data_IF_875512710047
#
_entry.id   IF_875512710047
#
_cell.length_a   1.000
_cell.length_b   1.000
_cell.length_c   1.000
_cell.angle_alpha   90.00
_cell.angle_beta   90.00
_cell.angle_gamma   90.00
#
_symmetry.space_group_name_H-M   'P 1'
#
loop_
_entity.id
_entity.type
_entity.pdbx_description
1 polymer ?
#
# COMPACT_ATOMS: atom_id res chain seq x y z
N UNK A 1 8.78 25.63 4.36
CA UNK A 1 8.62 24.87 5.45
C UNK A 1 9.05 23.27 5.59
N UNK A 2 8.50 22.78 4.13
CA UNK A 2 9.06 21.31 4.43
C UNK A 2 10.24 21.55 2.98
N UNK A 3 10.95 20.48 3.17
CA UNK A 3 12.32 20.11 2.41
C UNK A 3 12.54 18.88 2.10
N UNK A 4 12.87 18.00 0.95
CA UNK A 4 12.70 16.76 0.64
C UNK A 4 13.98 16.21 0.76
N UNK A 5 13.51 14.83 2.09
CA UNK A 5 14.62 14.11 1.83
C UNK A 5 15.21 13.01 0.56
N UNK A 6 16.74 13.58 0.66
CA UNK A 6 17.60 13.05 -0.23
C UNK A 6 17.63 11.44 0.31
N UNK A 7 17.53 10.89 -1.18
CA UNK A 7 18.11 9.36 -0.63
C UNK A 7 18.87 9.03 -1.88
N UNK A 8 20.08 9.00 -1.34
CA UNK A 8 21.28 8.21 -2.36
C UNK A 8 21.12 7.02 -3.05
N UNK A 9 21.73 6.85 -3.89
CA UNK A 9 22.11 5.76 -4.34
C UNK A 9 23.30 4.72 -3.80
N UNK A 10 23.91 5.27 -3.17
CA UNK A 10 25.22 5.36 -2.03
C UNK A 10 24.06 4.53 -0.85
N UNK A 11 23.58 5.44 -0.20
CA UNK A 11 22.59 4.93 0.35
C UNK A 11 21.83 3.46 0.65
N UNK A 12 20.93 3.57 -1.01
CA UNK A 12 20.63 2.65 -1.33
C UNK A 12 21.04 0.79 -1.70
N UNK A 13 22.09 0.82 -2.23
CA UNK A 13 23.50 0.22 -1.96
C UNK A 13 23.61 -0.66 -1.04
N UNK A 14 23.89 0.85 -0.60
CA UNK A 14 24.85 0.19 0.94
C UNK A 14 23.74 -0.55 1.70
N UNK A 15 22.65 -0.49 2.10
CA UNK A 15 21.38 -1.11 2.53
C UNK A 15 21.35 -2.21 2.03
N UNK A 16 20.82 -2.29 0.63
CA UNK A 16 20.63 -3.64 -0.02
C UNK A 16 22.22 -4.84 0.28
N UNK A 17 23.41 -4.07 -0.05
CA UNK A 17 24.53 -5.33 0.18
C UNK A 17 24.19 -5.81 1.52
N UNK A 18 23.72 -5.47 3.20
CA UNK A 18 23.97 -5.26 4.30
C UNK A 18 22.95 -6.68 4.53
N UNK A 19 21.35 -6.42 3.64
CA UNK A 19 20.29 -7.55 4.38
C UNK A 19 19.62 -7.87 3.07
N UNK A 20 19.58 -8.70 2.53
CA UNK A 20 18.94 -9.60 1.34
C UNK A 20 17.11 -9.49 1.53
N UNK A 21 16.86 -9.51 2.50
CA UNK A 21 15.42 -9.19 2.82
C UNK A 21 14.93 -7.69 2.29
N UNK A 22 15.77 -6.76 2.64
CA UNK A 22 16.04 -5.25 2.49
C UNK A 22 16.02 -4.99 1.53
N UNK A 23 16.86 -5.80 0.36
CA UNK A 23 17.36 -5.78 -1.08
C UNK A 23 15.78 -5.55 -1.56
N UNK A 24 15.31 -6.63 -1.64
CA UNK A 24 13.69 -7.26 -1.71
C UNK A 24 12.95 -6.31 -1.54
N UNK A 25 12.76 -5.98 -0.33
CA UNK A 25 11.99 -4.67 0.59
C UNK A 25 12.06 -3.14 -0.74
N UNK A 26 13.45 -3.03 -0.67
CA UNK A 26 13.62 -1.85 -1.64
C UNK A 26 13.32 -2.10 -3.58
N UNK A 27 13.92 -3.45 -4.00
CA UNK A 27 13.07 -3.37 -5.22
C UNK A 27 11.90 -3.55 -5.51
N UNK A 28 10.95 -3.96 -4.12
CA UNK A 28 9.54 -4.41 -4.73
C UNK A 28 9.11 -2.94 -4.46
N UNK A 29 9.52 -1.85 -3.41
CA UNK A 29 9.03 -0.82 -3.14
C UNK A 29 9.41 0.65 -4.42
N UNK A 30 10.82 0.27 -4.79
CA UNK A 30 10.92 1.47 -5.45
C UNK A 30 11.24 2.66 -4.67
N UNK A 31 11.07 4.03 -5.70
CA UNK A 31 11.58 5.09 -5.15
C UNK A 31 10.81 5.36 -3.89
N UNK A 32 11.10 5.84 -3.32
CA UNK A 32 10.81 6.74 -1.79
C UNK A 32 10.66 7.70 -1.96
N UNK A 33 9.57 8.90 -1.97
CA UNK A 33 9.43 10.06 -1.54
C UNK A 33 9.03 10.59 -0.05
N UNK A 34 9.91 11.44 0.81
CA UNK A 34 9.60 11.74 2.03
C UNK A 34 10.33 13.27 2.37
N UNK A 35 9.52 14.15 3.00
CA UNK A 35 9.49 15.94 3.38
C UNK A 35 10.32 15.76 4.26
N UNK A 36 10.60 16.52 5.25
CA UNK A 36 10.99 17.07 6.49
C UNK A 36 10.92 18.40 7.07
N UNK A 37 10.72 18.86 7.67
CA UNK A 37 10.91 20.21 8.08
C UNK A 37 12.48 20.97 8.70
N UNK A 38 12.68 21.83 7.87
CA UNK A 38 14.33 21.96 8.20
C UNK A 38 14.14 22.86 9.28
N UNK A 39 13.20 23.69 9.84
CA UNK A 39 13.55 24.07 11.07
C UNK A 39 13.13 23.40 12.33
N UNK A 40 14.00 23.65 13.12
CA UNK A 40 13.76 22.38 14.30
C UNK A 40 12.54 22.51 15.57
N UNK A 41 13.36 23.83 15.96
CA UNK A 41 11.34 24.37 16.32
C UNK A 41 10.56 24.64 16.03
N UNK A 42 9.89 24.57 14.55
CA UNK A 42 9.01 24.28 13.83
C UNK A 42 8.18 22.82 13.68
N UNK A 43 9.43 22.37 13.71
CA UNK A 43 9.24 20.26 13.66
C UNK A 43 8.61 20.14 15.12
N UNK A 44 9.17 20.59 16.13
CA UNK A 44 8.76 20.32 17.22
C UNK A 44 7.59 20.46 17.67
N UNK A 45 7.08 21.81 17.40
CA UNK A 45 5.73 22.26 17.87
C UNK A 45 4.49 21.65 16.68
N UNK A 46 5.39 21.43 15.43
CA UNK A 46 4.33 20.55 14.20
C UNK A 46 4.17 19.32 14.77
N UNK A 47 4.97 18.83 15.62
CA UNK A 47 5.11 17.14 15.93
C UNK A 47 4.04 17.29 17.19
N UNK A 48 4.08 18.29 17.89
CA UNK A 48 2.51 18.42 19.68
C UNK A 48 1.72 18.22 18.52
N UNK A 49 1.58 19.66 17.84
CA UNK A 49 0.35 20.00 16.80
C UNK A 49 -0.56 18.20 16.38
N UNK A 50 0.03 17.98 15.62
CA UNK A 50 0.10 16.27 14.85
C UNK A 50 -0.58 15.34 15.71
N UNK A 51 0.16 15.48 17.21
CA UNK A 51 -0.05 14.25 18.27
C UNK A 51 -1.54 13.65 18.56
N UNK A 52 -2.10 12.64 18.13
CA UNK A 52 -3.25 12.01 18.69
C UNK A 52 -4.48 12.36 18.28
N UNK A 53 -4.51 12.88 16.34
CA UNK A 53 -5.67 13.46 15.68
C UNK A 53 -5.37 12.73 14.18
N UNK A 54 -6.61 12.65 13.47
CA UNK A 54 -6.45 12.42 12.25
C UNK A 54 -5.68 13.48 11.49
N UNK A 55 -4.99 13.10 10.28
CA UNK A 55 -4.14 14.17 9.56
C UNK A 55 -4.81 15.31 9.17
N UNK A 56 -6.10 14.95 8.36
CA UNK A 56 -7.23 16.17 8.50
C UNK A 56 -7.50 17.27 9.57
N UNK A 57 -7.82 16.58 10.79
CA UNK A 57 -8.07 17.28 11.68
C UNK A 57 -6.88 18.15 12.21
N UNK A 58 -5.64 17.90 12.27
CA UNK A 58 -4.28 18.20 12.98
C UNK A 58 -4.01 19.24 11.68
N UNK A 59 -3.78 19.34 10.29
CA UNK A 59 -3.82 20.11 8.91
C UNK A 59 -4.61 21.14 9.47
N UNK A 60 -5.80 20.94 9.46
CA UNK A 60 -6.89 22.18 9.84
C UNK A 60 -6.38 23.34 11.11
N UNK A 61 -5.92 22.66 11.99
CA UNK A 61 -5.42 22.89 13.40
C UNK A 61 -4.06 23.41 13.06
N UNK A 62 -3.28 23.23 12.15
CA UNK A 62 -2.13 23.46 11.74
C UNK A 62 -1.77 24.83 10.60
N UNK A 63 -2.61 24.74 9.99
CA UNK A 63 -2.75 25.93 8.86
C UNK A 63 -3.51 26.99 9.41
N UNK A 64 -4.30 27.18 10.35
CA UNK A 64 -4.84 28.49 10.88
C UNK A 64 -3.73 28.67 12.42
N UNK A 65 -3.50 27.80 13.19
CA UNK A 65 -2.09 27.78 13.63
C UNK A 65 -1.06 28.74 13.03
N UNK A 66 -0.73 28.32 11.85
CA UNK A 66 1.03 29.78 11.00
C UNK A 66 0.26 30.62 10.18
N UNK A 67 -0.91 31.07 10.28
CA UNK A 67 -1.74 31.98 10.06
C UNK A 67 -1.80 32.95 11.44
N UNK A 68 -2.00 32.58 12.35
CA UNK A 68 -2.58 33.55 13.30
C UNK A 68 -1.11 34.02 14.70
N UNK A 69 -0.44 32.69 14.30
CA UNK A 69 0.78 33.36 14.77
C UNK A 69 2.18 33.17 14.28
N UNK A 70 2.73 34.08 15.09
CA UNK A 70 4.52 34.01 14.26
C UNK A 70 5.14 32.56 15.25
N UNK A 71 6.28 31.59 14.68
CA UNK A 71 6.51 30.72 14.58
C UNK A 71 7.97 30.69 15.19
N UNK A 72 7.96 31.81 16.24
CA UNK A 72 9.57 31.72 17.01
C UNK A 72 9.46 31.50 18.42
N UNK A 73 10.13 30.93 19.48
CA UNK A 73 10.14 30.36 20.64
C UNK A 73 10.01 31.75 21.34
N UNK A 74 10.28 32.84 21.35
CA UNK A 74 9.74 33.78 21.96
C UNK A 74 8.25 34.33 21.69
N UNK A 75 7.89 34.14 20.69
CA UNK A 75 6.32 34.70 20.05
C UNK A 75 5.41 33.68 20.68
N UNK A 76 6.01 32.25 20.60
CA UNK A 76 4.79 31.32 21.10
C UNK A 76 4.84 31.55 22.93
N UNK A 77 6.19 31.66 23.43
CA UNK A 77 6.24 32.07 24.71
C UNK A 77 5.45 33.01 25.31
N UNK A 78 4.94 34.50 24.70
CA UNK A 78 4.28 35.59 25.05
C UNK A 78 3.11 35.26 24.59
N UNK A 79 3.00 34.60 23.50
CA UNK A 79 0.97 34.16 22.97
C UNK A 79 0.25 34.22 24.22
N UNK A 80 -0.84 34.50 24.22
CA UNK A 80 -1.70 34.10 25.06
C UNK A 80 -2.64 32.98 24.71
N UNK A 81 -2.61 32.15 25.98
CA UNK A 81 -3.19 30.52 25.89
C UNK A 81 -4.56 30.97 25.07
N UNK A 82 -5.48 32.29 25.55
CA UNK A 82 -6.93 32.10 24.46
C UNK A 82 -7.04 32.30 23.01
N UNK A 83 -5.50 33.22 22.40
CA UNK A 83 -5.06 33.05 21.54
C UNK A 83 -5.10 31.60 20.41
N UNK A 84 -4.41 31.07 21.44
CA UNK A 84 -3.65 29.61 21.05
C UNK A 84 -5.02 28.87 21.08
N UNK A 85 -5.93 28.94 21.65
CA UNK A 85 -7.03 28.04 21.60
C UNK A 85 -7.93 28.39 20.60
N UNK A 86 -8.01 29.45 20.25
CA UNK A 86 -9.14 29.72 18.93
C UNK A 86 -8.86 28.92 17.38
N UNK A 87 -7.17 28.82 17.85
CA UNK A 87 -6.66 27.59 16.54
C UNK A 87 -7.10 26.50 16.86
N UNK A 88 -7.49 26.01 17.57
CA UNK A 88 -8.00 24.78 18.20
C UNK A 88 -7.27 23.27 18.69
N UNK A 89 -6.08 24.56 19.56
CA UNK A 89 -4.83 23.45 20.47
C UNK A 89 -6.01 22.93 21.55
N UNK A 90 -5.22 22.17 22.31
CA UNK A 90 -5.78 21.60 23.41
C UNK A 90 -5.16 22.56 24.36
N UNK A 91 -5.29 22.84 25.93
CA UNK A 91 -4.51 23.26 26.90
C UNK A 91 -3.22 22.33 27.15
N UNK A 92 -3.37 21.41 26.80
CA UNK A 92 -2.23 20.32 27.00
C UNK A 92 -0.96 20.47 25.77
N UNK A 93 -1.60 20.65 24.84
CA UNK A 93 -0.75 20.99 23.54
C UNK A 93 -0.13 22.41 23.65
N UNK A 94 -1.30 23.01 24.45
CA UNK A 94 -0.85 24.66 24.72
C UNK A 94 0.45 24.60 25.70
N UNK A 95 0.56 23.74 26.87
CA UNK A 95 1.37 23.72 27.74
C UNK A 95 2.72 22.88 26.90
N UNK A 96 2.77 22.02 25.82
CA UNK A 96 4.09 21.29 25.72
C UNK A 96 4.53 22.25 24.31
N UNK A 97 3.82 22.87 23.66
CA UNK A 97 4.29 24.10 22.93
C UNK A 97 4.95 25.05 23.31
N UNK A 98 4.51 26.00 24.86
CA UNK A 98 5.03 26.50 25.10
C UNK A 98 6.23 26.01 26.16
N UNK A 99 6.29 24.66 26.56
CA UNK A 99 7.71 23.93 27.17
C UNK A 99 8.32 23.65 26.44
N UNK A 100 8.24 23.60 25.29
CA UNK A 100 9.39 23.70 23.69
C UNK A 100 10.15 24.88 23.99
N UNK A 101 9.20 26.53 23.48
CA UNK A 101 9.55 27.04 23.24
C UNK A 101 10.57 27.92 24.65
N UNK A 102 10.23 27.79 25.97
CA UNK A 102 10.89 27.93 26.85
C UNK A 102 12.32 27.10 26.92
N UNK A 103 11.91 25.30 26.64
CA UNK A 103 13.42 24.69 26.91
C UNK A 103 14.03 25.47 25.42
N UNK A 104 13.65 26.05 24.23
CA UNK A 104 14.80 26.77 23.25
C UNK A 104 15.07 27.81 22.97
N UNK A 105 14.47 28.62 24.20
CA UNK A 105 14.95 29.81 24.87
C UNK A 105 16.40 29.06 26.06
N UNK A 106 16.12 29.20 26.72
CA UNK A 106 16.72 28.78 27.58
C UNK A 106 17.94 27.86 27.97
N UNK A 107 17.94 26.76 26.75
CA UNK A 107 18.85 25.73 27.03
C UNK A 107 19.89 25.73 25.02
N UNK A 108 19.24 26.69 24.36
CA UNK A 108 19.70 27.00 22.81
C UNK A 108 19.76 25.48 22.33
N UNK A 109 18.49 25.22 22.09
CA UNK A 109 18.33 24.12 21.39
C UNK A 109 17.94 24.79 19.73
N UNK A 110 19.14 25.22 19.22
CA UNK A 110 19.11 25.97 17.62
C UNK A 110 19.89 24.83 17.04
N UNK A 111 18.85 25.47 15.43
CA UNK A 111 19.38 23.81 14.59
C UNK A 111 20.78 23.58 14.32
N UNK A 112 21.89 25.00 14.78
CA UNK A 112 23.46 24.63 14.71
C UNK A 112 23.87 23.47 15.57
N UNK A 113 23.48 23.75 16.75
CA UNK A 113 24.17 23.15 17.92
C UNK A 113 23.81 21.82 17.91
N UNK A 114 22.01 21.51 17.61
CA UNK A 114 21.92 20.31 17.59
C UNK A 114 22.42 19.29 16.66
N UNK A 115 22.80 20.12 15.31
CA UNK A 115 23.77 19.45 14.41
C UNK A 115 24.73 18.60 14.41
N UNK A 116 25.49 19.09 15.73
CA UNK A 116 26.98 18.70 15.81
C UNK A 116 27.05 17.49 17.41
N UNK A 117 25.72 17.73 18.12
CA UNK A 117 25.32 16.86 18.95
C UNK A 117 25.37 15.06 18.36
N UNK A 118 25.27 14.41 19.32
CA UNK A 118 25.10 12.94 18.96
C UNK A 118 24.02 12.80 18.69
N UNK A 119 23.08 11.64 18.08
CA UNK A 119 21.98 11.24 18.44
C UNK A 119 21.53 10.85 19.83
N UNK A 120 22.10 10.46 20.87
CA UNK A 120 21.90 9.84 21.97
C UNK A 120 21.77 11.40 23.17
N UNK A 121 22.76 12.16 22.94
CA UNK A 121 22.23 13.25 23.44
C UNK A 121 21.25 14.46 23.39
N UNK A 122 21.05 14.35 22.10
CA UNK A 122 19.85 15.13 21.39
C UNK A 122 18.07 14.49 22.38
N UNK A 123 18.34 13.54 22.20
CA UNK A 123 17.45 12.39 22.91
C UNK A 123 17.13 12.72 23.98
N UNK A 124 17.99 12.36 25.00
CA UNK A 124 18.24 13.23 26.29
C UNK A 124 17.89 14.05 26.46
N UNK A 125 18.33 15.53 25.84
CA UNK A 125 18.02 17.01 25.96
C UNK A 125 16.20 16.94 25.62
N UNK A 126 15.95 16.65 24.39
CA UNK A 126 14.64 16.35 24.24
C UNK A 126 13.32 15.96 24.93
N UNK A 127 13.86 14.68 25.51
CA UNK A 127 13.02 13.81 26.04
C UNK A 127 12.45 14.57 28.14
N UNK A 128 13.69 15.60 27.99
CA UNK A 128 13.75 16.63 29.30
C UNK A 128 12.50 17.33 29.08
N UNK A 129 11.91 17.68 27.84
CA UNK A 129 11.17 18.63 27.52
C UNK A 129 9.63 17.51 27.83
N UNK A 130 8.85 17.54 28.75
CA UNK A 130 7.80 17.48 28.86
C UNK A 130 6.88 17.31 27.52
N UNK A 131 6.12 16.63 27.33
CA UNK A 131 5.03 16.37 26.00
C UNK A 131 6.06 15.99 25.16
N UNK A 132 7.56 15.56 25.01
CA UNK A 132 8.57 14.90 24.49
C UNK A 132 9.00 13.46 24.51
N UNK A 133 8.58 12.05 24.32
CA UNK A 133 9.34 10.65 24.61
C UNK A 133 9.87 10.58 23.85
N UNK A 134 10.62 9.53 23.81
CA UNK A 134 11.77 8.98 23.14
C UNK A 134 11.39 8.78 21.90
N UNK A 135 10.24 7.78 21.33
CA UNK A 135 9.62 7.97 19.88
C UNK A 135 9.68 9.63 19.00
N UNK A 136 9.24 10.74 19.83
CA UNK A 136 8.53 11.49 19.28
C UNK A 136 10.52 12.51 19.00
N UNK A 137 11.40 12.38 19.90
CA UNK A 137 12.71 12.63 19.69
C UNK A 137 13.29 11.84 18.31
N UNK A 138 13.11 10.70 18.11
CA UNK A 138 13.63 9.89 17.43
C UNK A 138 12.82 10.02 16.25
N UNK A 139 11.64 10.42 15.73
CA UNK A 139 10.90 11.05 14.59
C UNK A 139 11.42 12.23 14.14
N UNK A 140 11.64 13.06 15.28
CA UNK A 140 12.59 14.41 14.78
C UNK A 140 13.92 14.28 14.12
N UNK A 141 14.53 13.33 14.96
CA UNK A 141 16.03 13.64 14.08
C UNK A 141 16.01 13.00 12.41
N UNK A 142 14.80 12.18 12.27
CA UNK A 142 14.65 11.85 10.95
C UNK A 142 14.19 13.08 9.93
N UNK A 143 12.90 13.71 10.23
CA UNK A 143 11.68 14.43 9.53
C UNK A 143 12.29 15.98 10.19
N UNK A 144 13.65 15.89 10.70
CA UNK A 144 14.03 17.97 11.00
C UNK A 144 15.64 17.46 10.95
N UNK A 145 16.22 16.88 11.71
CA UNK A 145 17.63 16.71 11.62
C UNK A 145 18.26 16.01 10.33
N UNK A 146 17.43 15.46 9.73
CA UNK A 146 18.17 14.26 8.33
C UNK A 146 18.87 13.45 8.89
N UNK A 147 18.89 12.79 10.45
CA UNK A 147 20.00 11.67 10.63
C UNK A 147 19.39 10.51 9.88
N UNK A 148 20.80 9.76 9.40
CA UNK A 148 20.41 8.56 8.63
C UNK A 148 20.67 7.30 9.48
N UNK A 149 21.38 7.37 10.73
CA UNK A 149 20.80 6.13 11.43
C UNK A 149 19.98 5.63 12.61
N UNK A 150 18.72 6.58 12.16
CA UNK A 150 17.98 6.18 13.24
C UNK A 150 16.65 4.90 13.05
N UNK A 151 16.00 4.50 13.78
CA UNK A 151 15.31 3.34 13.96
C UNK A 151 14.76 3.14 14.90
N UNK A 152 13.64 3.26 15.29
CA UNK A 152 12.95 3.45 16.81
C UNK A 152 12.37 1.93 17.09
N UNK A 153 12.42 1.29 18.06
CA UNK A 153 11.89 0.33 18.89
C UNK A 153 10.49 1.00 19.25
N UNK A 154 10.15 1.79 19.51
CA UNK A 154 8.91 2.60 19.63
C UNK A 154 7.50 2.53 18.67
N UNK A 155 8.08 2.56 17.68
CA UNK A 155 7.40 2.41 16.19
C UNK A 155 6.42 1.20 16.27
N UNK A 156 5.59 1.48 16.28
CA UNK A 156 4.85 -0.37 15.77
C UNK A 156 4.59 -0.46 14.56
N UNK A 157 4.76 0.65 13.77
CA UNK A 157 4.48 -0.27 12.27
C UNK A 157 6.00 -0.30 11.82
N UNK A 158 7.16 0.14 12.39
CA UNK A 158 8.22 -0.32 11.92
C UNK A 158 8.49 -1.92 12.64
N UNK A 159 7.85 -2.14 13.68
CA UNK A 159 7.95 -3.24 14.60
C UNK A 159 7.37 -4.23 13.75
N UNK A 160 5.79 -3.84 13.23
CA UNK A 160 5.27 -4.42 11.94
C UNK A 160 5.55 -4.75 10.76
N UNK A 161 6.33 -4.20 10.34
CA UNK A 161 7.16 -3.91 9.00
C UNK A 161 8.53 -5.33 9.27
N UNK A 162 9.12 -5.22 10.07
CA UNK A 162 10.23 -5.88 10.94
C UNK A 162 9.23 -7.69 10.98
N UNK A 163 8.59 -7.69 11.97
CA UNK A 163 7.83 -8.57 11.97
C UNK A 163 6.86 -9.56 10.37
N UNK A 164 7.18 -8.55 9.55
CA UNK A 164 6.25 -9.19 8.40
C UNK A 164 7.39 -9.44 7.24
N UNK A 165 8.43 -9.15 7.09
CA UNK A 165 9.88 -8.92 6.34
C UNK A 165 10.34 -10.48 6.84
N UNK A 166 10.84 -10.06 8.15
CA UNK A 166 11.28 -11.47 8.57
C UNK A 166 10.48 -12.61 9.16
N UNK A 167 8.88 -13.03 8.69
CA UNK A 167 8.38 -13.88 8.87
C UNK A 167 8.28 -14.40 10.01
N UNK A 168 8.62 -13.38 11.54
CA UNK A 168 8.20 -13.90 12.97
C UNK A 168 7.00 -13.92 13.11
N UNK A 169 7.06 -14.87 13.95
CA UNK A 169 5.50 -15.09 14.64
C UNK A 169 5.04 -14.19 15.81
N UNK A 170 5.88 -13.54 16.39
CA UNK A 170 5.45 -12.27 16.96
C UNK A 170 6.37 -10.92 16.84
N UNK A 171 5.92 -9.88 17.05
CA UNK A 171 6.71 -8.42 17.03
C UNK A 171 7.78 -8.95 17.76
N UNK A 172 9.05 -8.55 17.21
CA UNK A 172 10.44 -8.24 17.48
C UNK A 172 10.72 -8.12 18.87
N UNK A 173 11.39 -8.62 19.79
CA UNK A 173 12.14 -8.89 20.99
C UNK A 173 13.15 -7.23 20.94
N UNK A 174 13.41 -7.00 21.89
CA UNK A 174 14.09 -5.63 21.88
C UNK A 174 15.59 -6.25 21.51
N UNK A 175 16.07 -7.21 21.78
CA UNK A 175 17.23 -8.20 21.48
C UNK A 175 17.21 -8.57 20.12
N UNK A 176 16.13 -9.08 19.32
CA UNK A 176 15.69 -8.79 18.02
C UNK A 176 16.14 -8.00 17.92
N UNK A 177 15.44 -6.86 17.47
CA UNK A 177 15.62 -5.70 16.81
C UNK A 177 17.05 -5.00 16.95
N UNK A 178 17.59 -4.86 18.04
CA UNK A 178 18.87 -4.46 18.20
C UNK A 178 19.77 -5.29 17.64
N UNK A 179 19.88 -6.49 17.14
CA UNK A 179 20.48 -7.11 16.26
C UNK A 179 20.19 -6.95 14.79
N UNK A 180 18.93 -6.42 14.21
CA UNK A 180 18.84 -6.05 13.29
C UNK A 180 19.08 -4.56 12.77
N UNK A 181 18.33 -3.59 13.90
CA UNK A 181 19.10 -2.26 13.78
C UNK A 181 21.10 -1.89 13.81
N UNK A 182 21.78 -3.01 14.17
CA UNK A 182 23.17 -3.10 13.62
C UNK A 182 23.63 -3.53 12.66
N UNK A 183 22.53 -4.22 12.22
CA UNK A 183 22.65 -5.11 10.75
C UNK A 183 22.55 -4.56 9.80
N UNK A 184 21.36 -3.10 9.90
CA UNK A 184 21.63 -1.97 9.48
C UNK A 184 22.29 -0.86 9.14
N UNK A 185 23.16 -0.15 10.26
CA UNK A 185 23.33 0.99 10.53
C UNK A 185 24.60 0.94 9.05
N UNK A 186 24.75 1.90 8.68
CA UNK A 186 24.50 3.70 9.10
C UNK A 186 23.40 3.89 8.46
N UNK A 187 22.17 2.90 7.92
CA UNK A 187 21.20 3.35 6.74
C UNK A 187 19.84 3.14 7.99
N UNK A 188 19.78 2.76 9.06
CA UNK A 188 18.52 2.98 10.00
C UNK A 188 17.56 3.91 9.75
N UNK A 189 17.42 4.77 9.23
CA UNK A 189 16.66 5.47 8.67
C UNK A 189 16.08 4.84 7.12
N UNK A 190 16.97 4.99 6.37
CA UNK A 190 16.53 4.25 5.01
C UNK A 190 15.70 2.95 5.04
N UNK A 191 16.26 2.16 6.48
CA UNK A 191 15.35 1.11 6.50
C UNK A 191 14.09 1.47 7.20
N UNK A 192 14.01 2.39 7.79
CA UNK A 192 12.75 2.51 8.70
C UNK A 192 11.80 3.23 7.91
N UNK A 193 12.21 3.92 6.80
CA UNK A 193 11.65 4.88 6.04
C UNK A 193 10.55 3.58 4.80
N UNK A 194 11.75 2.37 4.37
CA UNK A 194 10.98 1.43 3.77
C UNK A 194 10.25 0.72 4.79
N UNK A 195 10.14 0.55 6.03
CA UNK A 195 9.22 -0.49 6.88
C UNK A 195 8.28 0.35 7.09
N UNK A 196 8.08 1.17 6.60
CA UNK A 196 6.95 1.90 7.55
C UNK A 196 5.71 1.74 6.04
N UNK A 197 6.38 1.54 4.80
CA UNK A 197 5.65 1.51 3.18
C UNK A 197 4.93 0.08 3.57
N UNK A 198 5.69 -1.03 3.88
CA UNK A 198 4.97 -2.34 4.23
C UNK A 198 3.25 -1.99 4.92
N UNK A 199 3.74 -1.05 5.91
CA UNK A 199 2.14 -0.97 6.77
C UNK A 199 1.35 -0.49 5.73
N UNK A 200 2.06 0.95 5.21
CA UNK A 200 1.16 1.61 4.12
C UNK A 200 0.73 1.17 3.00
N UNK A 201 1.07 0.34 2.62
CA UNK A 201 0.80 -0.52 1.38
C UNK A 201 0.28 -1.29 1.28
N UNK A 202 -0.12 -1.95 2.85
CA UNK A 202 -0.59 -3.05 3.44
C UNK A 202 -0.42 -3.72 3.10
N UNK A 203 1.21 -4.56 2.69
CA UNK A 203 1.90 -5.59 2.40
C UNK A 203 1.49 -7.03 3.78
N UNK A 204 1.04 -6.79 4.30
CA UNK A 204 0.93 -7.75 5.44
C UNK A 204 -0.36 -8.45 5.26
N UNK A 205 -0.93 -8.46 3.93
CA UNK A 205 -2.28 -9.16 3.38
C UNK A 205 -0.91 -10.44 2.79
N UNK A 206 0.02 -10.04 2.44
CA UNK A 206 0.81 -11.00 1.52
C UNK A 206 1.07 -11.85 2.83
N UNK A 207 1.42 -12.88 2.29
CA UNK A 207 2.52 -14.15 3.54
C UNK A 207 3.91 -13.91 3.47
N UNK A 208 4.58 -13.60 2.48
CA UNK A 208 6.00 -13.26 2.55
C UNK A 208 6.39 -12.27 1.50
N UNK A 209 7.59 -11.61 1.59
CA UNK A 209 7.94 -10.73 0.63
C UNK A 209 8.42 -11.42 -0.88
N UNK A 210 8.44 -12.67 -0.61
CA UNK A 210 8.76 -13.34 -2.35
C UNK A 210 7.80 -13.47 -2.73
N UNK A 211 6.63 -13.95 -2.40
CA UNK A 211 4.89 -13.36 -2.65
C UNK A 211 4.44 -12.12 -3.46
N UNK A 212 5.28 -11.45 -2.74
CA UNK A 212 4.75 -9.75 -3.18
C UNK A 212 5.51 -9.45 -4.43
N UNK A 213 6.95 -10.04 -4.76
CA UNK A 213 7.78 -10.17 -6.06
C UNK A 213 7.44 -11.22 -7.24
N UNK A 214 6.72 -11.92 -6.49
CA UNK A 214 5.90 -12.65 -7.76
C UNK A 214 4.62 -12.43 -8.79
N UNK A 215 4.06 -10.89 -8.03
CA UNK A 215 3.62 -9.85 -8.77
C UNK A 215 4.73 -8.82 -9.14
N UNK A 216 5.24 -9.05 -10.76
CA UNK A 216 4.03 -8.74 -11.71
C UNK A 216 4.62 -9.63 -12.68
N UNK A 217 4.75 -11.18 -13.39
CA UNK A 217 4.52 -11.50 -14.14
C UNK A 217 2.91 -11.42 -14.92
N UNK A 218 3.29 -10.15 -15.64
CA UNK A 218 1.94 -9.24 -16.68
C UNK A 218 2.29 -9.23 -17.62
N UNK A 219 1.43 -8.73 -18.47
CA UNK A 219 1.46 -8.11 -19.81
C UNK A 219 0.05 -7.60 -20.54
N UNK A 220 -0.16 -6.94 -20.93
CA UNK A 220 -1.51 -6.22 -21.72
C UNK A 220 -1.79 -6.45 -22.78
N UNK A 221 -3.32 -6.40 -22.77
CA UNK A 221 -4.01 -6.97 -24.71
C UNK A 221 -5.18 -5.58 -24.09
N UNK A 222 -4.75 -4.66 -25.49
CA UNK A 222 -6.09 -3.66 -26.04
C UNK A 222 -6.71 -4.59 -26.80
N UNK A 223 -8.28 -4.78 -26.34
CA UNK A 223 -8.82 -5.22 -26.76
C UNK A 223 -10.42 -4.53 -26.97
N UNK A 224 -11.03 -4.99 -27.70
CA UNK A 224 -12.48 -4.07 -28.41
C UNK A 224 -13.17 -3.83 -27.64
N UNK A 225 -12.87 -4.59 -25.47
CA UNK A 225 -13.67 -4.44 -24.77
C UNK A 225 -12.60 -3.83 -23.64
N UNK A 226 -11.49 -2.81 -24.40
CA UNK A 226 -10.53 -2.25 -23.34
C UNK A 226 -9.84 -3.15 -23.20
N UNK A 227 -8.54 -2.15 -22.16
CA UNK A 227 -7.44 -2.65 -21.44
C UNK A 227 -7.70 -3.99 -21.11
N UNK A 228 -7.14 -5.24 -20.89
CA UNK A 228 -6.58 -6.41 -20.47
C UNK A 228 -5.47 -6.77 -19.64
N UNK A 229 -5.23 -6.54 -18.50
CA UNK A 229 -4.16 -7.27 -17.48
C UNK A 229 -4.12 -8.66 -17.43
N UNK A 230 -3.22 -9.22 -17.87
CA UNK A 230 -2.92 -10.89 -17.37
C UNK A 230 -1.77 -10.82 -16.80
N UNK A 231 -2.69 -11.29 -15.70
CA UNK A 231 -1.29 -12.04 -14.82
C UNK A 231 -1.15 -13.47 -14.51
N UNK A 232 0.15 -14.03 -14.20
CA UNK A 232 0.69 -15.76 -14.39
C UNK A 232 1.73 -15.85 -12.77
N UNK A 233 1.75 -16.84 -12.80
CA UNK A 233 2.77 -17.05 -11.39
C UNK A 233 2.78 -18.49 -11.96
N UNK A 234 4.26 -19.12 -11.98
CA UNK A 234 4.67 -20.70 -12.04
C UNK A 234 3.73 -20.74 -12.83
N UNK A 235 4.14 -19.78 -14.53
CA UNK A 235 3.17 -20.96 -15.81
C UNK A 235 2.03 -20.83 -15.77
N UNK A 236 1.34 -20.69 -14.85
CA UNK A 236 -0.51 -20.57 -14.86
C UNK A 236 -1.00 -19.17 -14.34
N UNK A 237 -1.80 -19.04 -15.46
CA UNK A 237 -2.63 -17.67 -15.42
C UNK A 237 -3.34 -17.45 -13.65
N UNK A 238 -2.63 -16.94 -13.89
CA UNK A 238 -3.60 -16.17 -11.84
C UNK A 238 -4.81 -15.21 -11.84
N UNK A 239 -4.78 -14.25 -13.01
CA UNK A 239 -5.57 -13.12 -13.02
C UNK A 239 -5.60 -12.36 -14.65
N UNK A 240 -6.89 -12.31 -15.31
CA UNK A 240 -7.02 -12.15 -16.34
C UNK A 240 -8.41 -11.05 -16.44
N UNK A 241 -7.92 -10.11 -15.74
CA UNK A 241 -9.05 -8.74 -15.70
C UNK A 241 -9.00 -7.30 -16.32
N UNK A 242 -10.21 -5.83 -16.76
CA UNK A 242 -10.52 -5.40 -17.15
C UNK A 242 -10.06 -4.05 -15.90
N UNK A 243 -8.72 -3.30 -16.90
CA UNK A 243 -7.89 -1.86 -16.26
C UNK A 243 -7.82 -1.03 -16.95
N UNK A 244 -8.07 0.06 -16.50
CA UNK A 244 -8.18 1.70 -17.57
C UNK A 244 -6.92 1.92 -17.53
N UNK A 245 -5.51 1.62 -17.55
CA UNK A 245 -4.52 2.14 -17.72
C UNK A 245 -3.29 0.87 -17.28
N UNK A 246 -2.07 0.78 -17.73
CA UNK A 246 -0.87 -0.15 -17.31
C UNK A 246 -0.51 0.29 -16.33
N UNK A 247 0.02 -0.57 -14.94
CA UNK A 247 0.26 0.12 -13.62
C UNK A 247 1.79 -0.79 -13.61
N UNK A 248 1.89 -1.56 -14.34
CA UNK A 248 2.97 -2.83 -14.02
C UNK A 248 3.93 -2.66 -15.11
N UNK A 249 5.28 -3.13 -15.48
CA UNK A 249 5.93 -3.17 -16.56
C UNK A 249 5.82 -4.81 -16.99
N UNK A 250 5.50 -4.52 -18.22
CA UNK A 250 5.37 -6.28 -19.16
C UNK A 250 6.26 -6.66 -19.35
N UNK A 251 6.28 -8.16 -18.77
CA UNK A 251 7.15 -8.93 -18.64
C UNK A 251 7.09 -10.14 -19.91
N UNK A 252 8.07 -10.45 -20.41
CA UNK A 252 8.15 -11.34 -21.68
C UNK A 252 8.16 -13.21 -21.36
N UNK A 253 7.11 -13.68 -20.73
CA UNK A 253 7.04 -14.61 -19.82
C UNK A 253 6.38 -15.51 -21.30
N UNK A 254 6.90 -17.04 -21.13
CA UNK A 254 6.29 -17.61 -22.57
C UNK A 254 4.71 -17.78 -22.43
N UNK A 255 4.34 -18.43 -21.31
CA UNK A 255 2.57 -18.12 -20.50
C UNK A 255 2.39 -16.41 -21.01
N UNK A 256 2.50 -15.39 -20.79
CA UNK A 256 1.98 -14.72 -21.17
C UNK A 256 1.90 -14.29 -22.71
N UNK A 257 2.90 -14.35 -23.19
CA UNK A 257 3.09 -14.32 -24.68
C UNK A 257 1.76 -15.07 -25.27
N UNK A 258 2.16 -16.16 -25.18
CA UNK A 258 0.55 -17.68 -25.49
C UNK A 258 -0.54 -17.03 -25.00
N UNK A 259 -0.40 -15.93 -23.65
CA UNK A 259 -2.55 -15.76 -23.33
C UNK A 259 -2.80 -14.54 -24.23
N UNK A 260 -1.81 -13.88 -24.98
CA UNK A 260 -1.82 -13.26 -25.36
C UNK A 260 -2.45 -13.18 -26.94
N UNK A 261 -1.81 -14.26 -27.13
CA UNK A 261 -2.28 -14.99 -28.68
C UNK A 261 -3.13 -15.37 -28.93
N UNK A 262 -3.59 -16.04 -27.92
CA UNK A 262 -4.58 -17.13 -28.15
C UNK A 262 -5.85 -15.77 -27.57
N UNK A 263 -5.95 -14.77 -26.64
CA UNK A 263 -6.87 -14.19 -26.30
C UNK A 263 -7.00 -12.61 -27.89
N UNK A 264 -6.06 -12.72 -28.45
CA UNK A 264 -6.25 -11.76 -29.92
C UNK A 264 -6.82 -13.16 -30.89
N UNK A 265 -6.77 -14.28 -30.95
CA UNK A 265 -7.31 -14.61 -31.95
C UNK A 265 -8.62 -15.04 -31.33
N UNK A 266 -8.97 -15.25 -30.46
CA UNK A 266 -10.35 -15.05 -29.41
C UNK A 266 -10.96 -13.77 -30.54
N UNK A 267 -10.71 -12.76 -30.27
CA UNK A 267 -10.96 -11.47 -30.08
C UNK A 267 -11.26 -10.93 -32.04
N UNK A 268 -10.81 -11.85 -32.92
CA UNK A 268 -10.87 -11.39 -33.95
C UNK A 268 -12.14 -12.95 -34.45
N UNK A 269 -12.47 -14.11 -33.30
CA UNK A 269 -13.30 -14.95 -33.77
C UNK A 269 -12.20 -16.10 -34.42
N UNK A 270 -11.45 -16.34 -34.53
CA UNK A 270 -10.49 -17.50 -35.09
C UNK A 270 -9.78 -18.10 -34.05
N UNK A 271 -10.57 -18.34 -32.90
CA UNK A 271 -10.78 -19.40 -31.74
C UNK A 271 -12.04 -19.15 -31.25
N UNK A 272 -12.18 -20.19 -30.19
CA UNK A 272 -13.45 -21.03 -29.29
C UNK A 272 -13.04 -21.23 -28.29
N UNK A 273 -11.69 -21.65 -27.66
CA UNK A 273 -11.75 -22.37 -26.57
C UNK A 273 -10.26 -22.12 -26.48
N UNK A 274 -9.37 -22.24 -25.09
CA UNK A 274 -8.44 -21.77 -24.76
C UNK A 274 -7.65 -22.95 -24.22
N UNK A 275 -6.25 -23.26 -24.65
CA UNK A 275 -5.25 -24.09 -23.83
C UNK A 275 -4.23 -23.08 -23.02
N UNK A 276 -4.60 -22.58 -22.17
CA UNK A 276 -4.02 -22.13 -20.92
C UNK A 276 -4.29 -22.88 -19.74
N UNK A 277 -3.04 -23.02 -18.74
CA UNK A 277 -3.42 -23.35 -17.63
C UNK A 277 -3.56 -22.38 -16.68
N UNK A 278 -4.49 -22.31 -15.73
CA UNK A 278 -4.92 -21.35 -14.82
C UNK A 278 -5.34 -21.40 -13.21
N UNK A 279 -4.91 -21.12 -12.48
CA UNK A 279 -4.82 -21.51 -11.08
C UNK A 279 -6.13 -20.32 -10.39
N UNK A 280 -7.27 -21.24 -9.73
CA UNK A 280 -7.87 -20.56 -9.15
C UNK A 280 -7.49 -20.81 -7.59
N UNK A 281 -8.08 -19.43 -6.85
CA UNK A 281 -7.91 -19.87 -5.86
C UNK A 281 -9.45 -19.12 -4.58
N UNK A 282 -10.19 -20.27 -4.51
CA UNK A 282 -11.37 -19.88 -3.77
C UNK A 282 -11.59 -20.75 -2.68
N UNK A 283 -12.59 -20.38 -1.82
CA UNK A 283 -13.69 -21.48 -1.29
C UNK A 283 -13.70 -22.73 -2.34
N UNK A 284 -13.72 -23.82 -0.86
CA UNK A 284 -14.95 -24.79 -1.88
C UNK A 284 -15.91 -24.65 -2.57
N UNK A 285 -16.95 -23.71 -2.21
CA UNK A 285 -18.06 -23.40 -3.09
C UNK A 285 -17.74 -22.53 -4.27
N UNK A 286 -16.63 -21.83 -4.36
CA UNK A 286 -16.39 -21.07 -5.45
C UNK A 286 -15.74 -21.62 -6.46
N UNK A 287 -15.14 -22.63 -5.92
CA UNK A 287 -14.45 -23.51 -7.02
C UNK A 287 -15.06 -23.98 -7.48
N UNK A 288 -16.02 -25.11 -7.41
CA UNK A 288 -17.13 -25.59 -7.47
C UNK A 288 -18.11 -25.00 -8.78
N UNK A 289 -18.45 -24.10 -8.47
CA UNK A 289 -18.81 -22.72 -9.24
C UNK A 289 -18.07 -22.50 -10.70
N UNK A 290 -16.84 -22.12 -9.86
CA UNK A 290 -15.88 -21.37 -11.14
C UNK A 290 -15.76 -22.61 -12.35
N UNK A 291 -15.35 -24.14 -11.87
CA UNK A 291 -15.16 -25.29 -12.42
C UNK A 291 -16.48 -25.25 -13.51
N UNK A 292 -18.19 -25.75 -12.94
CA UNK A 292 -19.06 -25.16 -13.25
C UNK A 292 -19.10 -24.63 -14.33
N UNK A 293 -18.62 -23.08 -14.85
CA UNK A 293 -18.87 -22.37 -15.47
C UNK A 293 -17.74 -22.75 -16.79
N UNK A 294 -16.69 -23.15 -16.39
CA UNK A 294 -15.76 -23.80 -17.38
C UNK A 294 -16.22 -24.54 -18.36
N UNK A 295 -17.32 -25.51 -17.73
CA UNK A 295 -17.86 -26.06 -18.76
C UNK A 295 -19.17 -25.38 -19.64
N UNK A 296 -19.12 -24.17 -19.39
CA UNK A 296 -20.46 -23.73 -20.58
C UNK A 296 -19.76 -23.66 -21.84
N UNK A 297 -20.36 -24.43 -23.22
CA UNK A 297 -19.09 -24.11 -24.42
C UNK A 297 -19.46 -22.66 -24.83
N UNK A 298 -18.33 -22.24 -25.72
CA UNK A 298 -18.56 -21.24 -26.56
C UNK A 298 -19.99 -20.88 -27.56
N UNK A 299 -20.55 -20.07 -27.52
CA UNK A 299 -21.48 -19.69 -27.83
C UNK A 299 -23.07 -20.17 -27.40
N UNK A 300 -22.86 -20.33 -26.25
CA UNK A 300 -23.67 -20.65 -25.06
C UNK A 300 -23.56 -20.28 -24.44
N UNK A 301 -25.12 -20.00 -23.24
CA UNK A 301 -25.76 -19.62 -22.03
C UNK A 301 -26.30 -20.62 -20.95
N UNK A 302 -25.78 -20.11 -20.14
CA UNK A 302 -26.93 -21.01 -18.81
C UNK A 302 -27.37 -19.64 -17.55
N UNK A 303 -28.12 -20.55 -17.51
CA UNK A 303 -29.04 -19.50 -16.27
C UNK A 303 -28.47 -19.57 -14.87
N UNK A 304 -28.25 -18.79 -14.23
CA UNK A 304 -27.72 -18.47 -12.49
C UNK A 304 -28.37 -20.37 -11.85
N UNK A 305 -29.74 -20.75 -12.28
CA UNK A 305 -30.98 -21.47 -11.79
C UNK A 305 -30.16 -23.44 -12.74
N UNK A 306 -29.27 -23.24 -13.53
CA UNK A 306 -29.07 -24.48 -14.29
C UNK A 306 -27.40 -24.50 -13.64
N UNK A 307 -26.77 -23.88 -13.28
CA UNK A 307 -25.79 -23.50 -12.41
C UNK A 307 -25.75 -24.05 -10.98
N UNK A 308 -26.68 -23.36 -10.59
CA UNK A 308 -27.14 -23.82 -9.40
C UNK A 308 -27.43 -25.60 -9.29
N UNK A 309 -28.20 -25.72 -10.01
CA UNK A 309 -28.41 -27.30 -10.97
C UNK A 309 -27.31 -28.15 -10.61
N UNK A 310 -26.29 -27.87 -11.47
CA UNK A 310 -25.35 -28.28 -11.83
C UNK A 310 -24.25 -28.73 -10.81
N UNK A 311 -23.95 -27.26 -9.59
CA UNK A 311 -23.36 -27.50 -8.16
C UNK A 311 -23.91 -28.41 -7.02
N UNK A 312 -25.55 -28.93 -7.31
CA UNK A 312 -26.03 -29.90 -6.70
C UNK A 312 -26.38 -28.87 -5.27
N UNK A 313 -26.90 -27.52 -5.52
CA UNK A 313 -27.57 -26.64 -4.80
C UNK A 313 -28.39 -25.71 -5.29
N UNK A 314 -29.30 -26.19 -5.83
CA UNK A 314 -30.30 -25.11 -6.60
C UNK A 314 -31.20 -24.03 -5.67
N UNK A 315 -30.86 -23.19 -5.07
CA UNK A 315 -31.35 -22.08 -4.14
C UNK A 315 -29.98 -21.18 -4.12
N UNK A 316 -28.73 -21.26 -4.34
CA UNK A 316 -27.49 -20.84 -4.08
C UNK A 316 -27.68 -20.14 -5.47
N UNK A 317 -28.66 -19.75 -6.74
CA UNK A 317 -27.96 -18.11 -7.47
C UNK A 317 -27.87 -17.05 -7.52
N UNK A 318 -27.93 -16.65 -5.79
CA UNK A 318 -27.41 -14.90 -5.40
C UNK A 318 -25.92 -15.46 -5.08
N UNK A 319 -25.29 -17.00 -4.21
CA UNK A 319 -24.49 -17.13 -3.52
C UNK A 319 -23.31 -17.40 -5.30
N UNK A 320 -23.88 -17.79 -6.44
CA UNK A 320 -23.20 -18.21 -7.45
C UNK A 320 -23.01 -16.49 -7.88
N UNK A 321 -23.80 -15.60 -8.02
CA UNK A 321 -23.52 -14.18 -8.32
C UNK A 321 -22.59 -13.55 -7.48
N UNK A 322 -22.39 -13.84 -6.07
CA UNK A 322 -21.30 -13.33 -5.91
C UNK A 322 -19.96 -13.99 -6.06
N UNK A 323 -19.81 -15.37 -6.35
CA UNK A 323 -18.58 -16.05 -6.51
C UNK A 323 -18.42 -15.55 -8.27
N UNK A 324 -18.99 -15.18 -9.18
CA UNK A 324 -19.04 -14.55 -10.29
C UNK A 324 -18.37 -13.40 -10.27
N UNK A 325 -18.83 -12.49 -9.26
CA UNK A 325 -17.77 -11.60 -9.26
C UNK A 325 -16.73 -11.51 -8.34
N UNK A 326 -16.39 -12.38 -7.65
CA UNK A 326 -14.85 -13.26 -7.06
C UNK A 326 -14.06 -14.01 -8.28
N UNK A 327 -14.84 -13.79 -9.27
CA UNK A 327 -14.00 -14.75 -10.47
C UNK A 327 -12.97 -13.40 -11.10
N UNK A 328 -11.31 -13.59 -11.08
CA UNK A 328 -10.23 -13.28 -11.29
C UNK A 328 -9.68 -13.65 -12.67
N UNK A 329 -10.33 -14.12 -13.42
CA UNK A 329 -10.12 -14.79 -14.70
C UNK A 329 -11.22 -14.46 -15.92
N UNK A 330 -11.44 -13.28 -15.96
CA UNK A 330 -12.49 -13.28 -16.90
C UNK A 330 -12.51 -14.08 -18.31
N UNK A 331 -12.96 -14.29 -19.40
CA UNK A 331 -13.28 -15.16 -20.27
C UNK A 331 -12.33 -16.33 -20.27
N UNK A 332 -11.49 -16.22 -19.92
CA UNK A 332 -10.85 -17.55 -19.20
C UNK A 332 -11.94 -18.86 -18.33
N UNK A 333 -12.44 -18.40 -17.48
CA UNK A 333 -13.50 -18.79 -16.72
C UNK A 333 -14.80 -17.90 -16.92
N UNK A 334 -16.02 -18.49 -17.96
CA UNK A 334 -17.08 -17.33 -19.03
C UNK A 334 -17.95 -16.95 -17.83
N UNK A 335 -17.35 -16.26 -17.01
CA UNK A 335 -19.09 -15.75 -16.32
C UNK A 335 -19.81 -15.09 -17.24
N UNK A 336 -19.14 -14.30 -18.03
CA UNK A 336 -20.38 -13.33 -18.81
C UNK A 336 -21.15 -14.58 -19.67
N UNK A 337 -20.96 -15.54 -19.98
CA UNK A 337 -21.85 -16.77 -20.30
C UNK A 337 -23.11 -17.32 -19.80
N UNK A 338 -23.17 -16.73 -18.14
CA UNK A 338 -24.14 -16.77 -16.95
C UNK A 338 -25.45 -15.38 -17.37
N UNK A 339 -26.30 -16.06 -17.67
CA UNK A 339 -27.36 -15.03 -17.97
C UNK A 339 -28.49 -14.96 -16.68
N UNK A 340 -29.25 -14.27 -16.42
CA UNK A 340 -30.58 -14.10 -16.08
C UNK A 340 -31.51 -14.63 -16.57
N UNK A 341 -32.88 -15.02 -16.10
CA UNK A 341 -34.27 -16.03 -16.51
C UNK A 341 -34.72 -15.13 -17.67
N UNK A 342 -34.78 -15.82 -19.12
CA UNK A 342 -35.63 -15.31 -20.24
C UNK A 342 -34.37 -14.90 -20.47
N UNK A 343 -33.29 -15.11 -20.40
CA UNK A 343 -31.49 -14.57 -21.38
C UNK A 343 -31.29 -12.78 -21.07
N UNK A 344 -32.30 -12.69 -20.03
CA UNK A 344 -32.03 -10.88 -19.29
C UNK A 344 -30.01 -11.28 -18.92
N UNK A 345 -29.83 -10.40 -19.43
CA UNK A 345 -28.15 -9.76 -19.12
C UNK A 345 -28.34 -9.43 -17.45
N UNK A 346 -27.72 -9.69 -16.68
CA UNK A 346 -27.58 -8.60 -15.38
C UNK A 346 -26.15 -9.75 -14.95
N UNK A 347 -25.63 -8.48 -13.79
CA UNK A 347 -24.57 -8.52 -13.51
C UNK A 347 -22.94 -9.18 -14.49
N UNK A 348 -22.15 -8.34 -14.30
CA UNK A 348 -20.91 -8.41 -14.60
C UNK A 348 -19.89 -7.18 -14.09
N UNK A 349 -18.82 -7.96 -13.34
CA UNK A 349 -17.94 -7.47 -13.08
C UNK A 349 -17.39 -6.03 -13.89
N UNK A 350 -16.88 -6.58 -15.13
CA UNK A 350 -16.58 -5.70 -15.65
C UNK A 350 -17.78 -4.85 -16.70
N UNK A 351 -18.91 -4.69 -15.94
CA UNK A 351 -19.99 -3.90 -16.58
C UNK A 351 -20.72 -4.88 -18.03
N UNK A 352 -21.89 -4.40 -17.97
CA UNK A 352 -23.11 -5.23 -18.61
C UNK A 352 -22.53 -5.05 -20.49
N UNK A 353 -21.96 -4.09 -20.78
CA UNK A 353 -21.21 -3.46 -22.09
C UNK A 353 -20.20 -4.50 -22.33
N UNK A 354 -19.70 -5.19 -21.70
CA UNK A 354 -19.10 -5.85 -21.97
C UNK A 354 -19.26 -7.46 -22.64
N UNK A 355 -19.73 -7.68 -21.22
CA UNK A 355 -20.67 -9.08 -21.27
C UNK A 355 -21.71 -9.12 -22.44
N UNK A 356 -22.19 -8.00 -22.91
CA UNK A 356 -23.35 -8.29 -24.25
C UNK A 356 -22.25 -8.13 -25.59
N UNK A 357 -21.22 -7.80 -25.13
CA UNK A 357 -20.25 -7.39 -26.36
C UNK A 357 -20.02 -8.92 -26.51
N UNK A 358 -19.15 -9.79 -25.56
CA UNK A 358 -18.55 -10.79 -25.58
C UNK A 358 -19.91 -11.82 -25.94
N UNK A 359 -21.02 -12.07 -25.56
CA UNK A 359 -21.99 -12.65 -26.06
C UNK A 359 -22.68 -12.56 -27.59
N UNK A 360 -22.21 -11.28 -27.79
CA UNK A 360 -21.87 -11.10 -29.32
C UNK A 360 -21.03 -11.14 -29.97
N UNK A 361 -19.83 -11.55 -29.65
CA UNK A 361 -18.93 -11.90 -30.30
C UNK A 361 -19.32 -13.35 -30.35
N UNK A 362 -19.50 -14.21 -29.82
CA UNK A 362 -19.80 -15.78 -29.54
C UNK A 362 -20.86 -16.35 -30.38
N UNK A 363 -21.66 -15.39 -31.03
CA UNK A 363 -23.07 -15.85 -31.65
C UNK A 363 -24.21 -16.48 -30.73
N UNK A 364 -23.77 -15.88 -29.23
CA UNK A 364 -24.93 -16.39 -28.46
C UNK A 364 -26.19 -15.47 -27.74
N UNK A 365 -25.86 -14.37 -27.97
CA UNK A 365 -26.68 -13.08 -28.03
C UNK A 365 -27.01 -12.09 -29.32
N UNK A 366 -28.37 -12.40 -29.60
CA UNK A 366 -28.82 -11.63 -30.75
C UNK A 366 -29.79 -10.07 -30.14
N UNK A 367 -29.57 -9.11 -30.50
CA UNK A 367 -29.80 -7.69 -30.27
C UNK A 367 -31.59 -7.58 -30.36
#
# INVERSE_FOLDING_TARGET
MYERIIITDREIEGLKAKDEKMKLLIETIGDINRDYIKNPFIALVHSIVYQQLAIKAATAIWNRFCETVTLTPESLLYTSDELLRTCGLSRTKITYIKNIARAVVQRDLTLEKLTHMSDADIIEQLTYIKGIGTWTAEMFLIFSLNRKDVMSYKDLAILKGLKWLYNMKNLPTMTQFEKLKKKFTPYNTLASLYLWEVTTRNFYKYKLIDTVLLQHNVTYLESPIGLVEIQAEQGEIIRLGFVKEKRYEEKLEPILVEAKNQLNAYFKGDRDTFDLPFKINGTTFQSKVWTELSNIPYGETRSYKDIAIGIGNEKASRAIGNANNKNKIAILIPCHRVVGTKGKLVGYEGGLWRKEWLLKHEGSYKS
#
